data_IF_940706690093
#
_entry.id   IF_940706690093
#
_cell.length_a   1.000
_cell.length_b   1.000
_cell.length_c   1.000
_cell.angle_alpha   90.00
_cell.angle_beta   90.00
_cell.angle_gamma   90.00
#
_symmetry.space_group_name_H-M   'P 1'
#
loop_
_entity.id
_entity.type
_entity.pdbx_description
1 polymer ?
#
# COMPACT_ATOMS: atom_id res chain seq x y z
N UNK A 1 -3.95 -6.27 -1.64
CA UNK A 1 -5.06 -6.60 -0.82
C UNK A 1 -6.58 -6.45 -1.00
N UNK A 2 -6.97 -5.74 -1.74
CA UNK A 2 -8.31 -5.68 -1.76
C UNK A 2 -8.78 -6.90 -2.66
N UNK A 3 -7.68 -7.54 -3.45
CA UNK A 3 -7.82 -8.92 -4.12
C UNK A 3 -8.76 -10.23 -3.60
N UNK A 4 -8.19 -9.97 -2.01
CA UNK A 4 -8.94 -11.11 -1.62
C UNK A 4 -10.36 -11.01 -0.62
N UNK A 5 -10.73 -9.72 -0.83
CA UNK A 5 -12.10 -8.80 0.04
C UNK A 5 -12.89 -8.58 -0.82
N UNK A 6 -12.51 -7.67 -2.36
CA UNK A 6 -13.67 -7.64 -3.03
C UNK A 6 -14.11 -8.22 -4.06
N UNK A 7 -15.13 -8.55 -4.14
CA UNK A 7 -15.86 -9.55 -4.87
C UNK A 7 -16.27 -8.62 -6.28
N UNK A 8 -15.59 -9.60 -7.64
CA UNK A 8 -15.90 -8.60 -8.67
C UNK A 8 -17.62 -8.76 -9.24
N UNK A 9 -18.03 -7.54 -9.06
CA UNK A 9 -19.68 -7.24 -9.31
C UNK A 9 -20.20 -8.13 -10.32
N UNK A 10 -19.74 -8.42 -11.23
CA UNK A 10 -19.53 -9.01 -12.73
C UNK A 10 -19.93 -10.48 -12.59
N UNK A 11 -18.91 -11.18 -11.95
CA UNK A 11 -18.39 -12.83 -11.90
C UNK A 11 -19.01 -13.11 -10.83
N UNK A 12 -19.16 -12.05 -9.76
CA UNK A 12 -19.12 -12.94 -8.05
C UNK A 12 -18.06 -13.88 -7.77
N UNK A 13 -16.68 -13.80 -8.45
CA UNK A 13 -15.50 -14.09 -8.20
C UNK A 13 -14.48 -13.02 -7.40
N UNK A 14 -13.92 -13.55 -6.40
CA UNK A 14 -12.61 -12.40 -6.09
C UNK A 14 -11.73 -11.82 -7.11
N UNK A 15 -12.32 -10.57 -6.72
CA UNK A 15 -11.28 -9.61 -7.92
C UNK A 15 -9.91 -9.81 -7.98
N UNK A 16 -9.50 -10.19 -9.22
CA UNK A 16 -7.67 -10.57 -10.07
C UNK A 16 -7.69 -9.14 -10.45
N UNK A 17 -6.38 -8.89 -10.39
CA UNK A 17 -5.60 -7.56 -10.69
C UNK A 17 -5.01 -8.19 -12.23
N UNK A 18 -5.66 -7.53 -13.18
CA UNK A 18 -5.22 -8.26 -14.56
C UNK A 18 -4.64 -6.80 -15.16
N UNK A 19 -3.56 -6.24 -14.81
CA UNK A 19 -2.60 -5.49 -15.47
C UNK A 19 -3.56 -4.17 -16.01
N UNK A 20 -4.84 -3.90 -15.47
CA UNK A 20 -5.42 -2.61 -16.10
C UNK A 20 -5.90 -2.31 -14.86
N UNK A 21 -5.40 -1.19 -13.96
CA UNK A 21 -5.68 -0.86 -12.88
C UNK A 21 -7.13 0.19 -13.13
N UNK A 22 -7.81 0.78 -14.31
CA UNK A 22 -9.00 1.47 -14.27
C UNK A 22 -10.34 0.14 -14.03
N UNK A 23 -10.02 -0.57 -14.97
CA UNK A 23 -11.22 -1.71 -14.53
C UNK A 23 -11.31 -2.43 -12.89
N UNK A 24 -9.92 -2.42 -12.44
CA UNK A 24 -9.67 -3.03 -10.98
C UNK A 24 -10.08 -2.21 -10.25
N UNK A 25 -9.46 -0.69 -10.28
CA UNK A 25 -10.30 0.46 -9.37
C UNK A 25 -11.93 0.66 -9.18
N UNK A 26 -12.01 0.69 -10.79
CA UNK A 26 -14.19 0.90 -11.27
C UNK A 26 -14.72 -0.47 -10.39
N UNK A 27 -13.95 -1.59 -10.26
CA UNK A 27 -14.83 -2.98 -10.22
C UNK A 27 -15.02 -2.85 -8.23
N UNK A 28 -13.74 -2.64 -7.88
CA UNK A 28 -13.31 -1.99 -6.57
C UNK A 28 -14.21 -1.22 -6.11
N UNK A 29 -14.29 0.37 -6.46
CA UNK A 29 -15.34 0.97 -6.21
C UNK A 29 -17.00 0.32 -6.07
N UNK A 30 -17.14 0.27 -7.40
CA UNK A 30 -18.69 -0.76 -7.43
C UNK A 30 -19.00 -1.54 -6.29
N UNK A 31 -18.05 -2.59 -6.14
CA UNK A 31 -18.01 -3.14 -4.82
C UNK A 31 -18.21 -2.69 -3.88
N UNK A 32 -17.43 -1.89 -3.45
CA UNK A 32 -17.59 -0.79 -1.62
C UNK A 32 -18.67 0.22 -1.60
N UNK A 33 -19.08 1.11 -2.82
CA UNK A 33 -20.40 1.53 -2.64
C UNK A 33 -21.70 0.78 -2.89
N UNK A 34 -21.77 -0.99 -2.56
CA UNK A 34 -22.63 -1.52 -2.34
C UNK A 34 -22.75 -1.34 -0.90
N UNK A 35 -21.69 -1.43 -0.58
CA UNK A 35 -21.82 -1.51 1.19
C UNK A 35 -22.45 -0.78 1.68
N UNK A 36 -23.20 -1.20 2.66
CA UNK A 36 -23.85 -0.31 3.74
C UNK A 36 -22.49 0.61 4.51
N UNK A 37 -23.08 1.67 4.96
CA UNK A 37 -21.76 2.66 5.89
C UNK A 37 -22.00 2.00 7.20
N UNK A 38 -22.66 1.10 7.89
CA UNK A 38 -22.40 0.19 8.92
C UNK A 38 -21.95 -1.13 8.84
N UNK A 39 -21.54 -1.31 7.70
CA UNK A 39 -20.96 -2.44 7.41
C UNK A 39 -19.79 -2.61 7.81
N UNK A 40 -19.26 -4.35 8.63
CA UNK A 40 -17.99 -4.62 9.46
C UNK A 40 -16.65 -4.12 8.82
N UNK A 41 -16.93 -4.56 7.16
CA UNK A 41 -15.89 -4.75 6.28
C UNK A 41 -15.77 -3.08 5.90
N UNK A 42 -16.64 -2.12 5.76
CA UNK A 42 -16.19 -1.03 5.43
C UNK A 42 -15.47 0.13 6.58
N UNK A 43 -16.13 -0.06 8.14
CA UNK A 43 -15.68 0.27 9.29
C UNK A 43 -13.87 -0.46 9.22
N UNK A 44 -14.17 -1.30 8.92
CA UNK A 44 -12.73 -2.21 9.25
C UNK A 44 -11.57 -1.46 7.96
N UNK A 45 -12.07 -1.72 6.78
CA UNK A 45 -11.11 -0.54 5.53
C UNK A 45 -11.19 1.05 6.22
N UNK A 46 -11.83 1.78 6.81
CA UNK A 46 -12.03 2.98 6.91
C UNK A 46 -11.02 3.32 8.16
N UNK A 47 -10.94 2.60 8.85
CA UNK A 47 -10.07 2.69 10.24
C UNK A 47 -8.81 1.96 10.19
N UNK A 48 -8.17 0.92 8.91
CA UNK A 48 -6.91 0.76 8.50
C UNK A 48 -6.62 1.88 7.78
N UNK A 49 -7.41 2.91 6.40
CA UNK A 49 -6.57 3.25 6.05
C UNK A 49 -6.51 4.68 6.90
N UNK A 50 -7.19 5.35 7.91
CA UNK A 50 -6.95 6.65 9.16
C UNK A 50 -5.72 6.12 9.50
N UNK A 51 -5.46 5.04 10.32
CA UNK A 51 -4.37 4.74 10.67
C UNK A 51 -2.98 4.28 9.67
N UNK A 52 -3.03 4.12 8.55
CA UNK A 52 -2.26 4.25 7.74
C UNK A 52 -1.30 5.78 7.41
N UNK A 53 -2.41 6.57 7.38
CA UNK A 53 -1.90 7.55 6.71
C UNK A 53 -1.84 8.63 8.15
N UNK A 54 -2.36 8.21 9.37
CA UNK A 54 -1.52 8.86 10.72
C UNK A 54 -0.47 8.57 10.43
N UNK A 55 0.39 7.16 10.73
CA UNK A 55 1.56 6.49 10.28
C UNK A 55 2.58 7.49 9.39
N UNK A 56 2.13 7.13 8.41
CA UNK A 56 2.28 8.28 6.75
C UNK A 56 2.97 9.40 7.34
N UNK A 57 2.50 10.50 7.79
CA UNK A 57 2.56 11.49 8.05
C UNK A 57 3.42 11.62 9.53
N UNK A 58 3.35 10.74 10.74
CA UNK A 58 4.35 10.90 11.31
C UNK A 58 5.76 10.38 11.02
N UNK A 59 5.99 9.17 10.63
CA UNK A 59 6.83 8.72 10.00
C UNK A 59 7.99 8.97 8.56
N UNK A 60 7.10 9.24 7.71
CA UNK A 60 7.42 9.35 6.34
C UNK A 60 8.47 10.73 6.60
N UNK A 61 9.56 11.13 5.66
CA UNK A 61 10.19 12.39 5.59
C UNK A 61 9.15 13.10 5.14
N UNK A 62 9.64 15.00 5.33
CA UNK A 62 8.66 15.77 4.84
C UNK A 62 7.97 15.52 2.94
N UNK A 63 8.18 15.17 2.72
CA UNK A 63 8.19 14.83 1.22
C UNK A 63 6.99 13.71 1.61
N UNK A 64 6.64 13.33 2.23
CA UNK A 64 5.60 12.02 2.34
C UNK A 64 6.00 10.78 1.39
N UNK A 65 5.11 10.52 0.27
CA UNK A 65 5.04 9.53 -0.58
C UNK A 65 5.75 9.47 -1.93
N UNK A 66 6.69 10.08 -1.89
CA UNK A 66 7.86 10.79 -3.10
C UNK A 66 8.65 10.13 -2.79
N UNK A 67 9.57 9.59 -3.87
CA UNK A 67 10.63 8.97 -3.72
C UNK A 67 12.29 10.24 -3.86
N UNK A 68 13.28 9.70 -3.15
CA UNK A 68 14.29 10.29 -2.70
C UNK A 68 14.52 11.07 -3.72
N UNK A 69 15.22 12.30 -3.87
CA UNK A 69 15.64 13.54 -4.95
C UNK A 69 16.89 14.16 -4.63
N UNK A 70 17.44 15.04 -5.67
CA UNK A 70 18.38 15.79 -5.25
C UNK A 70 17.89 16.60 -4.30
N UNK A 71 18.78 17.23 -3.26
CA UNK A 71 18.55 18.50 -2.55
C UNK A 71 17.81 19.55 -3.46
N UNK A 72 16.60 20.11 -3.24
CA UNK A 72 16.41 21.53 -3.72
C UNK A 72 14.74 21.07 -4.92
N UNK A 73 15.06 19.50 -4.86
CA UNK A 73 14.36 19.20 -6.18
C UNK A 73 13.09 18.11 -6.09
N UNK A 74 11.70 18.59 -5.39
CA UNK A 74 10.68 17.75 -4.58
C UNK A 74 10.20 17.18 -6.33
N UNK A 75 10.17 15.57 -6.20
CA UNK A 75 9.51 14.94 -7.08
C UNK A 75 7.93 14.64 -6.80
N UNK A 76 7.16 14.59 -7.82
CA UNK A 76 5.66 14.05 -7.73
C UNK A 76 5.53 12.94 -6.65
N UNK A 77 4.48 12.96 -6.17
CA UNK A 77 3.89 11.67 -5.79
C UNK A 77 3.87 10.65 -6.21
N UNK A 78 4.89 8.99 -5.62
CA UNK A 78 4.48 7.89 -6.76
C UNK A 78 3.39 7.26 -6.30
N UNK A 79 2.34 7.10 -6.96
CA UNK A 79 1.20 6.35 -6.89
C UNK A 79 1.66 5.01 -5.98
N UNK A 80 2.43 4.15 -6.57
CA UNK A 80 2.83 2.78 -6.51
C UNK A 80 3.44 2.61 -5.28
N UNK A 81 4.07 3.50 -4.71
CA UNK A 81 5.03 3.78 -3.32
C UNK A 81 3.75 4.23 -2.52
N UNK A 82 2.84 4.76 -2.98
CA UNK A 82 1.87 5.12 -1.85
C UNK A 82 1.08 3.73 -1.50
N UNK A 83 0.83 3.57 -3.12
CA UNK A 83 -0.24 2.77 -2.71
C UNK A 83 0.52 1.33 -2.04
N UNK A 84 1.60 0.29 -2.20
CA UNK A 84 2.57 -0.50 -1.82
C UNK A 84 2.72 -0.44 -0.33
N UNK A 85 3.21 1.25 0.47
CA UNK A 85 3.79 1.38 1.42
C UNK A 85 2.36 1.49 2.37
N UNK A 86 1.19 2.40 2.23
CA UNK A 86 0.09 2.62 2.83
C UNK A 86 -0.61 1.24 3.05
N UNK A 87 -0.28 0.29 2.31
CA UNK A 87 -1.04 -1.36 2.40
C UNK A 87 0.12 -2.08 3.68
N UNK A 88 1.28 -1.50 3.51
CA UNK A 88 2.11 -1.76 5.08
C UNK A 88 2.00 -1.76 5.79
N UNK A 89 1.56 -0.11 6.04
CA UNK A 89 0.81 0.47 7.02
C UNK A 89 -0.16 0.07 7.99
N UNK A 90 -1.06 -0.27 6.88
CA UNK A 90 -2.17 -0.96 6.89
C UNK A 90 -2.14 -2.15 7.85
N UNK A 91 -0.94 -3.28 7.80
CA UNK A 91 -1.16 -4.33 8.26
C UNK A 91 -0.36 -4.46 9.39
N UNK A 92 0.32 -3.23 10.03
CA UNK A 92 1.16 -3.34 11.11
C UNK A 92 0.33 -2.97 12.60
N UNK A 93 0.71 -3.97 13.29
CA UNK A 93 -0.02 -4.21 14.69
C UNK A 93 0.94 -3.17 15.51
N UNK A 94 0.92 -2.16 15.88
CA UNK A 94 2.12 -1.33 17.28
C UNK A 94 2.38 0.20 17.31
N UNK A 95 2.60 0.23 18.51
CA UNK A 95 2.45 1.71 19.21
C UNK A 95 4.02 1.86 19.57
N UNK A 96 4.67 3.52 19.78
CA UNK A 96 5.31 3.84 20.67
C UNK A 96 6.54 3.69 19.60
N UNK A 97 7.76 4.36 20.39
CA UNK A 97 8.98 4.75 19.90
C UNK A 97 9.71 3.32 19.33
N UNK A 98 9.91 2.35 19.78
CA UNK A 98 10.29 1.40 18.96
C UNK A 98 9.98 1.00 17.86
N UNK A 99 8.26 0.53 17.50
CA UNK A 99 7.49 0.23 16.40
C UNK A 99 8.16 1.68 15.41
N UNK A 100 7.94 3.00 15.88
CA UNK A 100 8.14 4.10 15.03
C UNK A 100 9.48 3.72 14.16
N UNK A 101 10.40 3.41 15.01
CA UNK A 101 11.78 3.17 14.79
C UNK A 101 12.18 1.97 13.92
N UNK A 102 11.51 0.68 13.63
CA UNK A 102 11.08 -0.47 13.35
C UNK A 102 10.92 0.18 11.52
N UNK A 103 9.50 0.85 11.62
CA UNK A 103 8.70 1.63 10.64
C UNK A 103 9.98 1.68 9.58
N UNK A 104 10.47 2.94 10.13
CA UNK A 104 11.60 4.22 9.77
C UNK A 104 12.51 3.54 9.37
N UNK A 105 13.07 2.34 9.57
CA UNK A 105 14.34 1.14 9.13
C UNK A 105 13.78 0.93 7.85
N UNK A 106 12.64 0.23 8.29
CA UNK A 106 11.68 -0.35 7.05
C UNK A 106 11.42 0.36 5.33
N UNK A 107 10.95 1.63 6.04
CA UNK A 107 11.24 2.67 4.58
C UNK A 107 12.77 3.18 4.17
N UNK A 108 13.64 2.78 5.07
CA UNK A 108 14.82 2.73 4.57
C UNK A 108 15.09 1.78 3.65
N UNK A 109 15.11 0.72 4.24
CA UNK A 109 15.48 -0.74 3.69
C UNK A 109 14.61 -0.77 2.42
N UNK A 110 13.27 -0.43 1.76
CA UNK A 110 12.74 -0.15 0.78
C UNK A 110 13.35 0.70 0.01
N UNK A 111 13.61 2.06 0.52
CA UNK A 111 14.68 2.78 -0.31
C UNK A 111 16.10 2.45 -0.97
N UNK A 112 16.49 1.81 -0.30
CA UNK A 112 17.86 1.06 -0.60
C UNK A 112 17.65 -0.55 -1.60
N UNK A 113 16.41 -1.03 -1.72
CA UNK A 113 16.20 -2.10 -2.39
C UNK A 113 15.87 -1.81 -3.94
N UNK A 114 16.72 -2.25 -4.78
CA UNK A 114 16.73 -1.80 -6.56
C UNK A 114 15.20 -2.70 -6.87
N UNK A 115 15.29 -3.82 -6.47
CA UNK A 115 14.10 -4.15 -6.79
C UNK A 115 12.65 -4.05 -6.93
N UNK A 116 12.59 -3.18 -5.20
CA UNK A 116 11.22 -2.49 -5.04
C UNK A 116 11.31 -1.20 -5.90
N UNK A 117 12.27 -0.12 -5.89
CA UNK A 117 12.18 0.96 -6.64
C UNK A 117 11.94 0.83 -8.09
N UNK A 118 12.76 -0.28 -8.95
CA UNK A 118 12.67 -0.91 -10.11
C UNK A 118 10.61 -0.68 -10.52
N UNK A 119 10.46 -1.57 -9.71
CA UNK A 119 8.76 -1.86 -9.12
C UNK A 119 8.00 -0.59 -9.39
N UNK A 120 8.72 0.58 -8.89
CA UNK A 120 7.83 1.93 -8.45
C UNK A 120 7.97 3.11 -9.66
N UNK A 121 9.01 2.45 -10.57
CA UNK A 121 9.40 3.52 -11.61
C UNK A 121 9.53 2.87 -13.13
N UNK A 122 9.48 1.77 -12.94
CA UNK A 122 9.34 0.76 -14.44
C UNK A 122 7.93 -0.30 -14.37
N UNK A 123 7.26 0.38 -16.02
CA UNK A 123 6.05 -0.49 -16.35
C UNK A 123 5.21 -0.58 -14.60
N UNK A 124 4.89 0.52 -14.06
CA UNK A 124 4.49 0.47 -12.78
C UNK A 124 3.11 -0.52 -12.56
N UNK A 125 2.51 -0.11 -13.40
CA UNK A 125 0.63 -0.56 -13.69
C UNK A 125 1.29 -2.39 -14.43
N UNK A 126 2.12 -2.75 -14.71
CA UNK A 126 1.81 -4.05 -15.50
C UNK A 126 2.29 -5.49 -13.79
N UNK A 127 1.20 -6.51 -14.26
CA UNK A 127 1.06 -7.08 -13.31
C UNK A 127 1.99 -8.35 -12.42
N UNK A 128 3.72 -8.37 -13.15
CA UNK A 128 4.85 -8.83 -13.22
C UNK A 128 5.74 -7.67 -11.70
N UNK A 129 5.28 -6.46 -12.06
CA UNK A 129 5.81 -5.49 -11.08
C UNK A 129 5.42 -4.94 -10.25
N UNK A 130 3.55 -5.50 -10.03
CA UNK A 130 2.79 -5.10 -9.07
C UNK A 130 2.83 -6.11 -8.08
N UNK A 131 2.85 -7.67 -9.06
CA UNK A 131 3.06 -8.73 -8.08
C UNK A 131 4.34 -8.80 -7.13
N UNK A 132 5.32 -8.87 -7.82
CA UNK A 132 7.00 -8.35 -7.36
C UNK A 132 7.09 -7.61 -5.82
N UNK A 133 6.29 -5.94 -6.14
CA UNK A 133 6.36 -4.78 -5.30
C UNK A 133 5.53 -5.47 -4.31
N UNK A 134 4.52 -6.27 -4.16
CA UNK A 134 3.44 -6.81 -2.88
C UNK A 134 4.07 -7.72 -2.18
N UNK A 135 4.94 -8.81 -3.04
CA UNK A 135 5.69 -9.89 -2.61
C UNK A 135 7.21 -9.64 -1.47
N UNK A 136 7.75 -8.32 -1.81
CA UNK A 136 8.55 -7.77 -1.09
C UNK A 136 7.69 -6.85 -0.06
N UNK A 137 6.63 -6.33 -0.54
CA UNK A 137 6.15 -5.87 1.23
C UNK A 137 5.20 -6.50 1.81
N UNK A 138 4.62 -7.86 1.45
CA UNK A 138 4.16 -9.04 2.53
C UNK A 138 5.28 -9.33 2.88
N UNK A 139 6.44 -9.87 2.42
CA UNK A 139 8.25 -10.62 3.40
C UNK A 139 8.06 -9.72 4.72
N UNK A 140 7.82 -8.24 4.08
CA UNK A 140 8.36 -6.93 5.38
C UNK A 140 7.26 -7.54 6.44
N UNK A 141 5.72 -7.48 6.12
CA UNK A 141 4.88 -7.48 6.89
C UNK A 141 4.83 -8.57 7.63
N UNK A 142 5.48 -9.67 7.37
CA UNK A 142 5.70 -10.99 7.87
C UNK A 142 6.47 -10.86 8.85
N UNK A 143 7.77 -10.21 8.68
CA UNK A 143 9.15 -9.99 9.50
C UNK A 143 8.78 -8.93 11.15
N UNK A 144 8.10 -8.10 10.54
CA UNK A 144 7.89 -7.08 11.65
C UNK A 144 6.36 -7.24 12.48
N UNK A 145 5.36 -8.20 11.83
CA UNK A 145 4.70 -8.84 12.93
C UNK A 145 5.18 -9.93 13.76
N UNK A 146 6.02 -10.74 13.49
CA UNK A 146 6.75 -11.53 14.42
C UNK A 146 7.50 -11.30 15.50
N UNK A 147 8.08 -9.69 15.07
CA UNK A 147 9.11 -9.23 16.48
C UNK A 147 8.38 -8.30 17.34
#
# INVERSE_FOLDING_TARGET
WQQHITIDPDTHEPLDYRSNVEDFLGKTMRFLNQLEPENGLFKELDSRFTRAMELAIQLLPSGGFRLPSLPGKKRPINMAFFESFSYLLSRLNGEGKQFHRQVQNTYMQLMCNDAYLDSLTRSVDSGKQTYKRYEIINRLIHELNLC
#
